data_IF_288664775353
#
_entry.id   IF_288664775353
#
_cell.length_a   1.000
_cell.length_b   1.000
_cell.length_c   1.000
_cell.angle_alpha   90.00
_cell.angle_beta   90.00
_cell.angle_gamma   90.00
#
_symmetry.space_group_name_H-M   'P 1'
#
loop_
_entity.id
_entity.type
_entity.pdbx_description
1 polymer ?
#
# COMPACT_ATOMS: atom_id res chain seq x y z
N UNK A 1 6.28 -3.60 8.12
CA UNK A 1 5.58 -3.22 7.41
C UNK A 1 4.41 -2.37 7.47
N UNK A 2 4.71 -1.10 7.38
CA UNK A 2 3.92 -0.04 8.11
C UNK A 2 2.38 -0.09 7.23
N UNK A 3 2.08 -0.96 6.64
CA UNK A 3 0.11 -0.77 6.36
C UNK A 3 0.02 -1.36 6.86
N UNK A 4 -0.41 -2.31 7.97
CA UNK A 4 -0.98 -3.35 8.29
C UNK A 4 -0.89 -2.97 10.16
N UNK A 5 -0.36 -2.17 10.83
CA UNK A 5 0.07 -1.60 12.09
C UNK A 5 0.65 -2.87 12.85
N UNK A 6 0.92 -4.43 12.37
CA UNK A 6 1.23 -5.31 13.31
C UNK A 6 2.63 -5.77 12.91
N UNK A 7 3.43 -6.59 13.82
CA UNK A 7 4.72 -6.86 13.83
C UNK A 7 5.01 -8.30 12.73
N UNK A 8 5.90 -8.20 12.23
CA UNK A 8 5.91 -9.42 10.81
C UNK A 8 6.22 -10.92 11.08
N UNK A 9 5.48 -11.05 12.62
CA UNK A 9 6.04 -12.50 13.13
C UNK A 9 5.02 -12.35 14.34
N UNK A 10 3.98 -13.18 14.58
CA UNK A 10 3.64 -13.86 15.99
C UNK A 10 1.80 -13.28 15.61
N UNK A 11 1.09 -12.85 14.42
CA UNK A 11 -0.22 -12.70 14.75
C UNK A 11 -0.86 -14.30 14.23
N UNK A 12 -1.82 -14.54 15.01
CA UNK A 12 -2.89 -15.70 14.39
C UNK A 12 -3.59 -15.61 13.75
N UNK A 13 -3.61 -14.34 13.08
CA UNK A 13 -4.71 -13.88 11.64
C UNK A 13 -4.15 -14.62 10.24
N UNK A 14 -2.86 -14.76 10.28
CA UNK A 14 -2.05 -15.59 9.45
C UNK A 14 -2.33 -16.83 9.17
N UNK A 15 -2.27 -17.91 9.97
CA UNK A 15 -2.05 -18.96 9.69
C UNK A 15 -0.56 -19.53 10.07
N UNK A 16 -0.75 -20.63 10.67
CA UNK A 16 0.69 -21.18 11.14
C UNK A 16 1.90 -20.92 10.17
N UNK A 17 1.71 -21.23 8.99
CA UNK A 17 3.00 -20.99 8.00
C UNK A 17 2.76 -20.43 7.05
N UNK A 18 2.06 -18.90 7.31
CA UNK A 18 1.42 -17.95 6.80
C UNK A 18 2.67 -16.59 6.60
N UNK A 19 3.12 -16.28 5.84
CA UNK A 19 4.16 -14.91 6.44
C UNK A 19 3.19 -13.74 5.73
N UNK A 20 3.05 -12.47 6.36
CA UNK A 20 2.31 -11.17 6.05
C UNK A 20 2.30 -10.51 4.66
N UNK A 21 3.51 -10.87 3.63
CA UNK A 21 3.90 -10.76 2.79
C UNK A 21 2.90 -11.80 1.42
N UNK A 22 3.09 -13.15 1.82
CA UNK A 22 2.22 -14.18 1.25
C UNK A 22 0.91 -13.94 1.68
N UNK A 23 0.27 -13.66 2.56
CA UNK A 23 -0.95 -13.28 3.13
C UNK A 23 -1.98 -11.88 2.14
N UNK A 24 -0.61 -11.18 2.12
CA UNK A 24 -1.07 -9.89 1.51
C UNK A 24 -1.60 -9.84 -0.16
N UNK A 25 -0.31 -10.52 -0.71
CA UNK A 25 -0.58 -11.17 -2.01
C UNK A 25 -2.00 -12.18 -2.26
N UNK A 26 -2.23 -12.80 -1.44
CA UNK A 26 -3.36 -13.64 -1.92
C UNK A 26 -4.81 -12.85 -1.42
N UNK A 27 -4.74 -11.86 -0.17
CA UNK A 27 -6.09 -11.35 -0.37
C UNK A 27 -5.79 -10.42 -1.38
N UNK A 28 -4.99 -9.72 -2.35
CA UNK A 28 -5.02 -9.25 -3.26
C UNK A 28 -5.54 -9.67 -4.63
N UNK A 29 -5.42 -10.85 -4.64
CA UNK A 29 -5.33 -11.80 -6.01
C UNK A 29 -7.08 -12.19 -5.75
N UNK A 30 -7.84 -12.14 -4.78
CA UNK A 30 -9.13 -12.23 -4.51
C UNK A 30 -9.75 -11.00 -4.56
N UNK A 31 -10.24 -11.18 -6.29
CA UNK A 31 -11.54 -10.07 -6.58
C UNK A 31 -12.42 -9.62 -5.76
N UNK A 32 -12.16 -8.71 -5.30
CA UNK A 32 -13.12 -7.70 -4.72
C UNK A 32 -13.37 -7.03 -3.63
N UNK A 33 -12.98 -7.84 -2.75
CA UNK A 33 -12.62 -8.03 -1.51
C UNK A 33 -11.90 -7.96 -0.33
N UNK A 34 -10.40 -7.56 -1.22
CA UNK A 34 -8.82 -7.01 -0.37
C UNK A 34 -8.65 -5.88 0.20
N UNK A 35 -8.93 -5.06 -0.33
CA UNK A 35 -8.05 -3.66 0.18
C UNK A 35 -8.65 -3.34 1.21
N UNK A 36 -9.75 -2.90 1.94
CA UNK A 36 -10.15 -3.11 3.31
C UNK A 36 -9.70 -3.87 4.19
N UNK A 37 -9.32 -5.13 3.70
CA UNK A 37 -8.80 -6.07 4.88
C UNK A 37 -7.07 -5.76 4.54
N UNK A 38 -6.72 -4.92 3.88
CA UNK A 38 -4.72 -4.66 3.81
C UNK A 38 -4.77 -3.64 4.39
N UNK A 39 -5.87 -2.84 4.26
CA UNK A 39 -5.27 -1.00 5.05
C UNK A 39 -5.62 -1.31 6.45
N UNK A 40 -4.95 -0.76 7.63
CA UNK A 40 -5.04 -0.54 8.96
C UNK A 40 -6.08 0.27 9.03
N UNK A 41 -7.08 -0.34 9.79
CA UNK A 41 -8.23 0.29 10.06
C UNK A 41 -8.15 1.34 10.95
N UNK A 42 -6.84 1.98 11.63
CA UNK A 42 -6.69 3.12 12.12
C UNK A 42 -5.98 4.49 10.95
N UNK A 43 -6.34 3.45 9.91
CA UNK A 43 -5.95 5.01 8.72
C UNK A 43 -7.27 5.40 8.14
N UNK A 44 -8.48 5.23 8.86
CA UNK A 44 -9.77 5.08 8.10
C UNK A 44 -10.62 6.28 9.16
N UNK A 45 -11.31 7.10 8.39
CA UNK A 45 -11.62 6.92 6.81
C UNK A 45 -10.89 7.70 6.13
N UNK A 46 -10.26 7.06 4.98
CA UNK A 46 -9.59 7.69 3.83
C UNK A 46 -10.55 8.32 2.88
N UNK A 47 -9.50 9.44 2.12
CA UNK A 47 -10.35 9.85 0.82
C UNK A 47 -10.35 8.66 -0.23
N UNK A 48 -10.54 8.99 -1.25
CA UNK A 48 -10.74 8.45 -2.43
C UNK A 48 -9.01 8.23 -2.93
N UNK A 49 -8.75 9.53 -3.17
CA UNK A 49 -7.17 9.79 -3.48
C UNK A 49 -5.97 9.44 -2.38
N UNK A 50 -6.78 9.02 -1.11
CA UNK A 50 -5.17 8.87 -0.14
C UNK A 50 -6.06 6.85 -0.56
N UNK A 51 -6.79 6.55 -0.17
CA UNK A 51 -6.87 4.98 -0.46
C UNK A 51 -6.17 4.66 -1.75
N UNK A 52 -6.47 5.36 -2.86
CA UNK A 52 -5.40 5.19 -4.18
C UNK A 52 -4.12 5.37 -3.79
N UNK A 53 -3.42 6.03 -3.19
CA UNK A 53 -1.93 6.14 -2.85
C UNK A 53 -1.73 5.23 -1.75
N UNK A 54 -2.37 4.80 -0.85
CA UNK A 54 -2.50 3.60 -0.06
C UNK A 54 -2.12 1.91 -0.55
N UNK A 55 -2.59 2.19 -1.52
CA UNK A 55 -2.75 1.28 -2.44
C UNK A 55 -1.28 0.62 -3.61
N UNK A 56 -1.06 2.18 -3.75
CA UNK A 56 0.19 1.92 -4.70
C UNK A 56 1.88 2.17 -3.56
N UNK A 57 1.53 2.63 -2.36
CA UNK A 57 2.48 2.29 -1.34
C UNK A 57 2.65 0.68 -1.28
N UNK A 58 1.13 -0.17 -1.39
CA UNK A 58 1.18 -1.26 -0.85
C UNK A 58 1.94 -2.12 -1.93
N UNK A 59 1.47 -1.99 -3.12
CA UNK A 59 2.10 -2.57 -4.62
C UNK A 59 3.76 -2.44 -4.48
N UNK A 60 4.58 -1.31 -4.08
CA UNK A 60 5.62 -0.50 -4.11
C UNK A 60 6.51 -1.72 -3.24
N UNK A 61 5.76 -1.90 -2.07
CA UNK A 61 6.28 -2.88 -0.88
C UNK A 61 6.58 -4.07 -1.33
N UNK A 62 5.17 -4.57 -2.19
CA UNK A 62 5.41 -5.92 -2.62
C UNK A 62 6.59 -5.96 -3.67
N UNK A 63 6.82 -5.02 -4.29
CA UNK A 63 7.86 -5.10 -5.29
C UNK A 63 9.07 -5.22 -4.62
N UNK A 64 9.29 -4.55 -3.21
CA UNK A 64 10.73 -4.64 -2.18
C UNK A 64 10.85 -6.07 -1.92
N UNK A 65 9.87 -7.01 -2.06
CA UNK A 65 9.60 -8.35 -1.45
C UNK A 65 9.60 -9.44 -2.39
N UNK A 66 10.42 -8.95 -3.73
CA UNK A 66 10.39 -9.88 -4.29
C UNK A 66 11.19 -10.99 -4.25
N UNK A 67 10.90 -12.61 -4.24
CA UNK A 67 12.14 -13.49 -3.81
C UNK A 67 13.62 -13.25 -4.39
N UNK A 68 13.65 -13.07 -5.47
CA UNK A 68 14.92 -13.18 -6.08
C UNK A 68 15.72 -11.83 -5.36
N UNK A 69 16.51 -11.15 -5.34
CA UNK A 69 17.43 -10.05 -4.46
C UNK A 69 17.32 -9.12 -6.18
N UNK A 70 17.43 -9.69 -7.38
CA UNK A 70 17.81 -8.96 -8.79
C UNK A 70 16.60 -8.46 -9.00
N UNK A 71 15.14 -8.91 -8.94
CA UNK A 71 13.96 -8.28 -9.34
C UNK A 71 13.50 -7.23 -8.17
N UNK A 72 14.50 -7.04 -6.92
CA UNK A 72 14.15 -6.09 -6.06
C UNK A 72 14.16 -4.54 -6.35
N UNK A 73 13.60 -3.86 -6.21
CA UNK A 73 13.95 -2.41 -6.60
C UNK A 73 15.20 -2.22 -6.00
N UNK A 74 15.96 -1.07 -5.88
CA UNK A 74 17.31 -0.07 -5.19
C UNK A 74 16.24 0.89 -4.41
N UNK A 75 17.26 0.85 -3.37
CA UNK A 75 16.26 1.97 -2.10
C UNK A 75 16.03 3.40 -3.62
N UNK A 76 16.98 3.77 -4.13
CA UNK A 76 16.84 5.03 -4.78
C UNK A 76 15.50 4.91 -5.41
N UNK A 77 15.60 4.03 -6.24
CA UNK A 77 14.11 3.50 -7.18
C UNK A 77 12.74 3.62 -6.01
N UNK A 78 12.79 2.82 -5.15
CA UNK A 78 11.62 2.86 -4.45
C UNK A 78 11.23 4.17 -3.58
N UNK A 79 12.32 5.20 -3.11
CA UNK A 79 12.17 6.50 -2.68
C UNK A 79 11.76 6.96 -3.82
N UNK A 80 12.20 7.03 -5.72
CA UNK A 80 11.34 7.58 -6.45
C UNK A 80 10.29 7.70 -6.41
N UNK A 81 9.19 5.69 -6.23
CA UNK A 81 7.95 6.05 -6.60
C UNK A 81 7.56 6.30 -5.14
N UNK A 82 8.11 6.64 -4.30
CA UNK A 82 7.09 7.30 -2.85
C UNK A 82 7.18 8.42 -2.69
N UNK A 83 7.80 9.56 -3.73
CA UNK A 83 7.69 10.88 -4.17
C UNK A 83 6.81 10.75 -4.78
N UNK A 84 6.95 9.81 -6.07
CA UNK A 84 5.66 10.22 -7.14
C UNK A 84 3.99 9.95 -6.69
N UNK A 85 4.35 8.80 -5.81
CA UNK A 85 2.73 8.98 -5.30
C UNK A 85 2.68 9.87 -4.41
N UNK A 86 3.69 10.67 -3.68
CA UNK A 86 3.23 11.55 -2.46
C UNK A 86 2.34 13.03 -3.31
N UNK A 87 3.60 13.22 -4.61
CA UNK A 87 3.20 14.19 -5.27
C UNK A 87 1.69 14.00 -6.43
N UNK A 88 1.51 13.10 -6.42
CA UNK A 88 0.38 13.13 -6.76
C UNK A 88 -0.81 13.07 -6.53
N UNK A 89 -0.88 13.12 -4.65
CA UNK A 89 -1.80 13.47 -4.08
C UNK A 89 -1.87 15.38 -3.60
N UNK A 90 -0.71 15.20 -4.11
CA UNK A 90 -0.71 17.25 -3.91
C UNK A 90 -1.31 17.87 -5.18
N UNK A 91 -1.41 17.18 -6.60
CA UNK A 91 -1.80 17.49 -7.65
C UNK A 91 -3.39 17.47 -7.77
N UNK A 92 -3.92 16.04 -7.40
CA UNK A 92 -5.17 15.42 -7.15
C UNK A 92 -5.75 16.54 -6.00
N UNK A 93 -5.40 17.25 -4.83
CA UNK A 93 -5.70 17.71 -3.71
C UNK A 93 -5.86 19.56 -4.37
N UNK A 94 -4.74 19.76 -4.85
CA UNK A 94 -5.05 21.27 -5.77
C UNK A 94 -6.44 21.13 -6.68
N UNK A 95 -6.37 19.95 -7.42
CA UNK A 95 -7.34 20.25 -8.72
C UNK A 95 -8.70 20.28 -8.00
N UNK A 96 -8.91 19.83 -6.89
CA UNK A 96 -10.26 19.35 -6.06
C UNK A 96 -10.49 21.12 -5.76
N UNK A 97 -9.22 21.67 -5.09
CA UNK A 97 -9.56 22.93 -4.55
C UNK A 97 -9.88 24.10 -5.43
N UNK A 98 -9.05 23.70 -6.62
CA UNK A 98 -9.68 24.78 -7.64
C UNK A 98 -10.68 24.64 -8.64
N UNK A 99 -11.33 23.37 -8.17
CA UNK A 99 -12.85 23.01 -9.11
C UNK A 99 -13.96 23.54 -7.70
N UNK A 100 -13.51 24.33 -7.22
CA UNK A 100 -15.04 24.80 -6.12
C UNK A 100 -14.69 26.43 -6.23
N UNK A 101 -14.11 26.95 -7.30
CA UNK A 101 -13.85 28.07 -7.61
C UNK A 101 -14.71 29.01 -9.14
N UNK A 102 -15.02 27.81 -9.95
CA UNK A 102 -16.38 28.04 -10.84
C UNK A 102 -17.49 27.50 -10.91
#
# INVERSE_FOLDING_TARGET
MLLKGNLPSTDATFGAEMDMVRWVKMQLEKEGIAVEAVIDPQLKPLLPCEEFAALQVLEIAIYCTKPAPQERPTSRQVCNHLLHVSNNKIVDFEKKNLGHYW
#
